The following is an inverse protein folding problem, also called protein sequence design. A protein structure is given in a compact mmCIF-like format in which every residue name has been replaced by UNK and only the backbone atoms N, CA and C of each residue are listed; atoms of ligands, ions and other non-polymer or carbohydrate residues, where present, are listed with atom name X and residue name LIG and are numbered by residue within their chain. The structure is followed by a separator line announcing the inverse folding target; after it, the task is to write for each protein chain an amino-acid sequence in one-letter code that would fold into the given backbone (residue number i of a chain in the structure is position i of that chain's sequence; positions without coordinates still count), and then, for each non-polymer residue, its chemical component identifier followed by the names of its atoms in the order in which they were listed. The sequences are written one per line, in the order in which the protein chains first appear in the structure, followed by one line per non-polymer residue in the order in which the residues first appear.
data_IF_679707619764
#
_entry.id   IF_679707619764
#
_cell.length_a   1.000
_cell.length_b   1.000
_cell.length_c   1.000
_cell.angle_alpha   90.00
_cell.angle_beta   90.00
_cell.angle_gamma   90.00
#
_symmetry.space_group_name_H-M   'P 1'
#
loop_
_entity.id
_entity.type
_entity.pdbx_description
1 polymer ?
#
# COMPACT_ATOMS: atom_id res chain seq x y z
N UNK A 1 -13.29 -23.34 0.70
CA UNK A 1 -14.46 -22.45 1.20
C UNK A 1 -15.01 -20.95 0.33
N UNK A 2 -15.63 -20.43 0.46
CA UNK A 2 -16.10 -19.26 -0.42
C UNK A 2 -15.95 -18.11 0.14
N UNK A 3 -14.84 -17.22 -0.07
CA UNK A 3 -14.61 -15.99 0.93
C UNK A 3 -15.91 -14.63 -0.47
N UNK A 4 -16.26 -14.39 0.53
CA UNK A 4 -17.28 -13.14 -0.06
C UNK A 4 -17.06 -12.08 0.49
N UNK A 5 -16.26 -11.11 -0.40
CA UNK A 5 -15.50 -9.70 0.06
C UNK A 5 -15.55 -8.49 -1.41
N UNK A 6 -15.56 -7.41 -0.60
CA UNK A 6 -14.75 -6.30 -2.04
C UNK A 6 -14.19 -5.96 -2.37
N UNK A 7 -13.51 -6.15 -3.87
CA UNK A 7 -12.02 -5.77 -3.51
C UNK A 7 -12.30 -4.76 -4.69
N UNK A 8 -10.97 -3.36 -4.07
CA UNK A 8 -11.09 -2.20 -5.37
C UNK A 8 -12.58 -1.84 -5.63
N UNK A 9 -13.56 -2.46 -5.10
CA UNK A 9 -15.14 -1.28 -5.44
C UNK A 9 -16.00 -2.37 -5.34
N UNK A 10 -15.48 -3.75 -6.23
CA UNK A 10 -15.99 -4.65 -6.93
C UNK A 10 -15.96 -6.00 -5.81
N UNK A 11 -17.16 -6.31 -5.98
CA UNK A 11 -18.07 -7.45 -4.90
C UNK A 11 -17.04 -8.90 -5.93
N UNK A 12 -16.40 -9.36 -4.91
CA UNK A 12 -16.16 -10.92 -5.67
C UNK A 12 -16.44 -12.35 -4.90
N UNK A 13 -16.06 -13.05 -5.23
CA UNK A 13 -16.43 -14.77 -4.82
C UNK A 13 -15.24 -15.54 -5.06
N UNK A 14 -14.28 -16.05 -4.17
CA UNK A 14 -13.21 -16.30 -4.30
C UNK A 14 -13.20 -17.65 -3.37
N UNK A 15 -13.15 -18.58 -4.58
CA UNK A 15 -12.42 -20.21 -3.48
C UNK A 15 -11.23 -19.95 -2.67
N UNK A 16 -11.42 -20.48 -1.55
CA UNK A 16 -10.12 -20.14 -0.82
C UNK A 16 -9.74 -21.49 0.03
N UNK A 17 -8.73 -21.81 0.67
CA UNK A 17 -8.37 -22.70 1.29
C UNK A 17 -8.40 -22.41 3.03
N UNK A 18 -8.99 -22.74 4.09
CA UNK A 18 -8.96 -22.30 5.41
C UNK A 18 -8.12 -21.17 5.69
N UNK A 19 -6.91 -21.90 5.65
CA UNK A 19 -5.13 -21.19 6.05
C UNK A 19 -4.82 -20.83 4.93
N UNK A 20 -5.16 -20.14 3.88
CA UNK A 20 -4.41 -19.24 2.69
C UNK A 20 -4.18 -17.90 3.35
N UNK A 21 -3.76 -17.91 2.96
CA UNK A 21 -2.72 -16.11 3.42
C UNK A 21 -3.50 -15.19 1.99
N UNK A 22 -3.87 -14.12 2.54
CA UNK A 22 -4.37 -13.13 1.24
C UNK A 22 -3.78 -12.57 0.48
N UNK A 23 -2.38 -12.71 0.34
CA UNK A 23 -1.49 -12.51 -0.28
C UNK A 23 -1.50 -13.37 -1.20
N UNK A 24 -1.73 -14.28 -0.75
CA UNK A 24 -1.82 -15.68 -2.01
C UNK A 24 -3.24 -15.45 -2.61
N UNK A 25 -4.10 -15.25 -2.18
CA UNK A 25 -5.30 -15.26 -2.59
C UNK A 25 -5.79 -13.81 -3.35
N UNK A 26 -4.76 -13.00 -3.16
CA UNK A 26 -5.45 -11.84 -3.98
C UNK A 26 -4.29 -12.13 -5.54
N UNK A 27 -3.21 -12.48 -5.15
CA UNK A 27 -2.28 -12.93 -6.49
C UNK A 27 -2.96 -13.73 -6.97
N UNK A 28 -3.86 -15.06 -6.81
CA UNK A 28 -4.60 -15.79 -7.39
C UNK A 28 -5.21 -15.37 -7.90
N UNK A 29 -5.99 -14.20 -7.56
CA UNK A 29 -7.39 -13.32 -8.19
C UNK A 29 -6.62 -12.37 -9.45
N UNK A 30 -5.18 -12.22 -9.62
CA UNK A 30 -4.69 -11.50 -10.49
C UNK A 30 -4.24 -9.87 -9.74
N UNK A 31 -4.19 -9.80 -8.60
CA UNK A 31 -3.86 -8.83 -8.44
C UNK A 31 -2.09 -8.84 -7.95
N UNK A 32 -1.41 -8.68 -8.94
CA UNK A 32 0.41 -9.12 -8.64
C UNK A 32 0.84 -7.71 -8.30
N UNK A 33 0.47 -6.55 -7.87
CA UNK A 33 1.14 -5.50 -7.00
C UNK A 33 1.20 -5.79 -5.71
N UNK A 34 0.63 -6.81 -5.27
CA UNK A 34 0.59 -7.67 -4.24
C UNK A 34 1.71 -8.32 -4.01
N UNK A 35 2.71 -7.84 -3.89
CA UNK A 35 4.42 -8.14 -3.79
C UNK A 35 4.15 -9.27 -2.33
N UNK A 36 5.38 -10.45 -3.01
CA UNK A 36 5.98 -11.16 -1.60
C UNK A 36 7.07 -10.92 -1.92
N UNK A 37 8.16 -10.37 -0.31
CA UNK A 37 9.36 -9.95 -0.59
C UNK A 37 9.77 -10.85 0.95
N UNK A 38 9.67 -11.77 1.51
CA UNK A 38 10.22 -12.14 2.75
C UNK A 38 9.38 -13.47 2.99
N UNK A 39 10.01 -13.70 3.81
CA UNK A 39 8.82 -15.25 4.33
C UNK A 39 8.74 -14.38 6.16
N UNK A 40 8.96 -13.67 6.41
CA UNK A 40 9.38 -12.91 8.34
C UNK A 40 7.94 -11.92 8.47
N UNK A 41 7.19 -11.75 7.28
CA UNK A 41 6.28 -10.69 7.90
C UNK A 41 6.86 -9.03 7.82
N UNK A 42 8.21 -8.86 7.53
CA UNK A 42 8.96 -8.05 8.03
C UNK A 42 8.57 -6.43 6.98
N UNK A 43 8.87 -7.04 5.44
CA UNK A 43 9.33 -6.11 4.55
C UNK A 43 8.01 -5.03 3.97
N UNK A 44 7.01 -5.55 4.28
CA UNK A 44 5.72 -4.20 3.82
C UNK A 44 5.52 -4.28 2.37
N UNK A 45 6.10 -4.99 1.59
CA UNK A 45 5.54 -5.52 0.09
C UNK A 45 4.26 -6.14 0.16
N UNK A 46 4.14 -6.51 0.67
CA UNK A 46 2.28 -7.43 0.31
C UNK A 46 1.46 -6.59 1.09
N UNK A 47 1.66 -5.12 1.37
CA UNK A 47 0.53 -4.11 2.01
C UNK A 47 -0.35 -3.94 1.15
N UNK A 48 -1.96 -4.79 1.90
CA UNK A 48 -3.00 -3.84 1.06
C UNK A 48 -3.92 -2.73 2.15
N UNK A 49 -4.91 -2.28 1.86
CA UNK A 49 -5.74 -1.66 2.80
C UNK A 49 -7.16 -2.99 3.15
N UNK A 50 -7.27 -3.27 4.43
CA UNK A 50 -8.35 -3.69 4.49
C UNK A 50 -9.38 -2.51 5.64
N UNK A 51 -10.21 -2.46 5.42
CA UNK A 51 -11.46 -1.46 6.02
C UNK A 51 -10.73 0.07 5.74
N UNK A 52 -9.74 0.38 5.26
CA UNK A 52 -8.63 1.59 4.71
C UNK A 52 -7.14 1.56 5.98
N UNK A 53 -7.37 0.38 6.20
CA UNK A 53 -5.94 0.15 7.41
C UNK A 53 -5.32 -0.69 6.34
N UNK A 54 -3.47 -0.31 6.47
CA UNK A 54 -2.97 -0.86 6.30
C UNK A 54 -2.70 -2.32 6.67
N UNK A 55 -2.23 -3.57 6.13
CA UNK A 55 -2.55 -4.72 6.52
C UNK A 55 -1.06 -5.40 6.26
N UNK A 56 -0.49 -6.01 6.11
CA UNK A 56 0.34 -7.37 5.90
C UNK A 56 -0.55 -8.36 5.41
N UNK A 57 -1.00 -8.22 4.04
CA UNK A 57 -1.70 -9.57 3.31
C UNK A 57 -0.88 -11.34 3.52
N UNK A 58 0.61 -10.81 3.85
CA UNK A 58 1.07 -12.45 3.53
C UNK A 58 1.49 -13.17 4.98
N UNK A 59 0.75 -12.10 6.32
CA UNK A 59 0.56 -12.46 7.34
C UNK A 59 -1.12 -12.49 8.04
N UNK A 60 -1.66 -12.30 6.87
CA UNK A 60 -3.19 -11.95 7.62
C UNK A 60 -4.68 -13.07 6.67
N UNK A 61 -4.98 -14.33 7.24
CA UNK A 61 -6.04 -15.19 6.40
C UNK A 61 -7.00 -14.71 5.73
N UNK A 62 -7.49 -15.58 4.97
CA UNK A 62 -7.95 -14.46 3.60
C UNK A 62 -9.62 -14.81 4.76
N UNK A 63 -9.92 -16.01 5.37
CA UNK A 63 -11.31 -15.91 5.93
C UNK A 63 -11.30 -14.61 6.76
N UNK A 64 -10.52 -13.93 7.56
CA UNK A 64 -10.55 -12.82 8.41
C UNK A 64 -11.31 -11.52 7.44
N UNK A 65 -10.90 -11.36 6.49
CA UNK A 65 -11.69 -10.26 5.14
C UNK A 65 -12.83 -10.65 5.11
N UNK A 66 -13.56 -11.80 5.34
CA UNK A 66 -14.67 -11.67 4.88
C UNK A 66 -16.03 -10.68 4.72
N UNK A 67 -16.70 -10.43 4.03
CA UNK A 67 -17.42 -9.22 4.11
C UNK A 67 -16.42 -8.19 3.94
N UNK A 68 -15.59 -7.86 4.10
CA UNK A 68 -14.66 -6.74 4.76
C UNK A 68 -14.55 -6.06 2.61
N UNK A 69 -13.77 -4.65 2.94
CA UNK A 69 -13.32 -4.00 1.59
C UNK A 69 -11.82 -4.37 1.95
N UNK A 70 -11.51 -4.66 0.54
CA UNK A 70 -9.95 -4.85 0.40
C UNK A 70 -9.73 -3.91 -0.51
N UNK A 71 -8.49 -3.08 -0.88
CA UNK A 71 -8.15 -2.06 -1.61
C UNK A 71 -6.84 -2.04 -2.01
N UNK A 72 -6.42 -2.75 -3.09
CA UNK A 72 -4.56 -2.68 -3.25
C UNK A 72 -4.10 -1.70 -4.20
N UNK A 73 -3.16 -0.94 -4.86
CA UNK A 73 -2.63 0.39 -5.30
C UNK A 73 -3.22 0.47 -6.71
N UNK A 74 -4.21 -0.45 -7.58
CA UNK A 74 -4.75 -0.24 -8.45
C UNK A 74 -6.06 0.43 -8.47
N UNK A 75 -6.65 0.80 -7.65
CA UNK A 75 -7.85 1.29 -6.34
C UNK A 75 -7.30 2.98 -6.63
N UNK A 76 -5.92 3.20 -6.50
CA UNK A 76 -5.47 4.72 -6.64
C UNK A 76 -4.58 4.92 -7.75
N UNK A 77 -4.75 4.87 -8.76
CA UNK A 77 -4.04 5.21 -9.90
C UNK A 77 -3.28 6.86 -10.14
N UNK A 78 -4.36 7.85 -9.92
CA UNK A 78 -4.02 8.86 -9.86
C UNK A 78 -3.14 9.22 -8.91
N UNK A 79 -3.36 8.95 -7.34
CA UNK A 79 -2.53 9.21 -6.03
C UNK A 79 -1.31 8.36 -6.06
N UNK A 80 -1.33 7.12 -7.14
CA UNK A 80 0.09 6.87 -7.00
C UNK A 80 0.92 7.08 -8.39
N UNK A 81 0.61 7.28 -9.38
CA UNK A 81 1.17 8.44 -10.52
C UNK A 81 1.70 9.78 -9.89
N UNK A 82 0.75 10.68 -9.14
CA UNK A 82 0.79 11.76 -8.59
C UNK A 82 2.79 11.21 -7.57
N UNK A 83 2.30 10.53 -6.76
CA UNK A 83 3.57 10.16 -5.90
C UNK A 83 4.47 9.79 -6.53
N UNK A 84 4.53 8.74 -7.34
CA UNK A 84 5.99 8.37 -7.89
C UNK A 84 6.54 9.39 -9.08
N UNK A 85 5.83 10.22 -9.57
CA UNK A 85 6.48 11.69 -10.02
C UNK A 85 7.35 11.99 -9.12
N UNK A 86 6.82 12.20 -7.97
CA UNK A 86 7.81 13.24 -7.21
C UNK A 86 9.28 12.36 -6.45
N UNK A 87 8.68 10.90 -6.10
CA UNK A 87 9.90 9.60 -6.07
C UNK A 87 10.63 9.94 -7.11
N UNK A 88 10.30 9.79 -7.80
CA UNK A 88 11.49 10.46 -9.45
C UNK A 88 12.12 11.71 -9.21
N UNK A 89 11.68 12.56 -9.16
CA UNK A 89 11.97 13.65 -8.79
C UNK A 89 13.04 13.67 -8.02
N UNK A 90 12.89 13.08 -6.81
CA UNK A 90 14.43 12.89 -5.70
C UNK A 90 15.19 12.03 -6.29
N UNK A 91 14.87 10.93 -7.06
CA UNK A 91 15.98 10.24 -7.56
C UNK A 91 15.53 8.45 -6.61
N UNK A 92 14.22 8.53 -5.83
CA UNK A 92 14.31 7.73 -4.52
C UNK A 92 13.34 6.24 -5.48
N UNK A 93 13.04 6.39 -6.94
CA UNK A 93 12.63 5.35 -7.54
C UNK A 93 13.81 4.57 -8.54
N UNK A 94 13.87 2.94 -8.34
CA UNK A 94 14.96 2.35 -9.18
C UNK A 94 14.33 0.98 -9.57
N UNK A 95 13.97 0.45 -8.68
CA UNK A 95 13.60 -1.28 -9.52
C UNK A 95 12.47 -1.12 -9.08
N UNK A 96 11.60 -0.18 -8.51
CA UNK A 96 10.09 -0.28 -8.02
C UNK A 96 9.25 -1.59 -7.92
N UNK A 97 10.15 -2.46 -7.12
CA UNK A 97 9.71 -3.49 -6.32
C UNK A 97 8.72 -3.39 -5.05
N UNK A 98 9.51 -2.32 -4.25
CA UNK A 98 8.74 -1.99 -3.16
C UNK A 98 7.35 -0.87 -3.43
N UNK A 99 7.06 -0.38 -4.46
CA UNK A 99 6.58 1.03 -4.85
C UNK A 99 4.66 0.58 -4.27
N UNK A 100 4.61 -0.44 -4.85
CA UNK A 100 2.76 -0.78 -4.36
C UNK A 100 2.89 -0.72 -3.34
N UNK A 101 3.11 -1.50 -2.46
CA UNK A 101 3.00 -1.30 -0.93
C UNK A 101 3.49 -0.14 -0.42
N UNK A 102 4.15 0.29 -0.55
CA UNK A 102 4.85 2.13 0.05
C UNK A 102 4.15 2.89 0.01
N UNK A 103 3.63 2.66 -1.17
CA UNK A 103 2.68 3.68 -1.87
C UNK A 103 1.04 3.86 -1.41
N UNK A 104 0.67 2.36 -1.11
CA UNK A 104 -0.23 2.31 -0.23
C UNK A 104 -0.37 2.54 1.24
N UNK A 105 0.97 2.73 1.46
CA UNK A 105 0.89 2.77 2.91
C UNK A 105 0.54 3.84 2.90
N UNK A 106 1.90 5.31 2.03
CA UNK A 106 1.99 6.48 2.08
C UNK A 106 0.45 7.16 1.91
N UNK A 107 -0.44 6.57 0.71
CA UNK A 107 -1.85 7.21 0.55
C UNK A 107 -2.68 6.85 2.27
N UNK A 108 -2.67 5.66 2.90
CA UNK A 108 -3.42 5.65 3.97
C UNK A 108 -2.55 6.23 5.00
N UNK A 109 -1.54 6.43 5.42
CA UNK A 109 -0.92 7.42 5.96
C UNK A 109 -1.85 9.10 5.79
N UNK A 110 -1.65 9.82 4.61
CA UNK A 110 -2.36 10.79 4.43
C UNK A 110 -3.96 10.82 4.90
N UNK A 111 -4.79 9.65 4.54
CA UNK A 111 -5.55 9.73 5.53
C UNK A 111 -6.38 9.96 6.85
N UNK A 112 -5.09 9.10 7.54
CA UNK A 112 -5.18 9.05 8.98
C UNK A 112 -4.41 10.29 10.07
N UNK A 113 -3.48 10.52 9.34
CA UNK A 113 -2.85 11.43 9.88
C UNK A 113 -2.74 13.56 9.33
N UNK A 114 -3.05 13.94 10.00
CA UNK A 114 -2.74 15.75 9.25
C UNK A 114 -2.03 16.30 10.07
N UNK A 115 -1.27 16.48 8.49
CA UNK A 115 -0.13 17.20 8.45
C UNK A 115 1.18 16.51 9.07
N UNK A 116 1.69 15.47 9.22
CA UNK A 116 2.47 14.62 9.60
C UNK A 116 3.66 15.28 9.66
N UNK A 117 4.75 14.96 10.98
CA UNK A 117 6.05 15.49 11.02
C UNK A 117 6.74 14.40 10.02
N UNK A 118 8.15 14.95 10.05
CA UNK A 118 9.08 13.93 9.24
C UNK A 118 9.22 12.65 10.16
N UNK A 119 9.30 13.03 11.58
CA UNK A 119 9.54 11.69 12.89
C UNK A 119 8.26 10.59 12.95
N UNK A 120 6.65 11.14 12.28
CA UNK A 120 5.98 10.35 11.93
C UNK A 120 5.40 9.91 10.44
N UNK A 121 6.17 10.55 9.84
CA UNK A 121 5.94 9.62 8.85
C UNK A 121 7.22 8.60 8.43
N UNK A 122 8.14 8.52 9.16
CA UNK A 122 9.42 7.62 9.13
C UNK A 122 9.03 6.78 10.33
N UNK A 123 8.27 6.71 11.30
CA UNK A 123 7.19 5.77 11.79
C UNK A 123 6.66 4.98 11.51
N UNK A 124 5.30 5.71 10.53
CA UNK A 124 4.17 4.98 9.89
C UNK A 124 5.09 4.21 9.20
N UNK A 125 5.94 4.68 8.23
CA UNK A 125 6.30 3.79 6.77
C UNK A 125 7.48 2.84 7.37
N UNK A 126 7.92 2.67 8.98
CA UNK A 126 8.90 1.68 9.36
C UNK A 126 9.22 0.32 8.86
N UNK A 127 7.95 -0.55 8.77
CA UNK A 127 7.42 -1.43 7.90
C UNK A 127 7.53 -2.00 6.20
N UNK A 128 7.90 -0.51 5.59
CA UNK A 128 8.22 -0.64 4.13
C UNK A 128 9.70 -0.80 3.74
N UNK A 129 10.21 -1.94 3.91
CA UNK A 129 11.46 -2.19 3.23
C UNK A 129 11.73 -1.60 1.91
N UNK A 130 12.75 -0.73 1.58
CA UNK A 130 12.94 -0.97 0.39
C UNK A 130 15.13 -0.70 0.51
N UNK A 131 15.47 -1.76 -0.76
CA UNK A 131 17.27 -1.74 -0.45
C UNK A 131 17.89 -0.77 -1.48
N UNK A 132 17.10 0.04 -2.10
CA UNK A 132 17.54 0.76 -3.96
C UNK A 132 17.68 2.07 -2.49
N UNK A 133 17.01 3.23 -2.31
CA UNK A 133 16.32 4.26 -2.34
C UNK A 133 17.31 5.03 -0.83
N UNK A 134 18.04 4.07 0.00
CA UNK A 134 18.15 4.69 1.14
C UNK A 134 17.41 5.55 2.22
N UNK A 135 15.92 5.42 1.74
CA UNK A 135 15.04 6.37 2.42
C UNK A 135 14.79 7.72 2.92
N UNK A 136 16.37 8.42 2.70
CA UNK A 136 16.12 9.78 2.68
C UNK A 136 15.18 11.05 1.03
N UNK A 137 15.49 9.81 0.25
CA UNK A 137 14.74 10.67 -0.67
C UNK A 137 13.42 10.45 -0.88
N UNK A 138 13.32 9.09 -0.18
CA UNK A 138 11.63 8.51 -0.49
C UNK A 138 11.02 9.54 0.54
N UNK A 139 11.42 10.33 1.82
CA UNK A 139 11.05 11.13 2.25
C UNK A 139 10.49 12.66 2.21
N UNK A 140 12.13 13.00 1.44
CA UNK A 140 11.81 14.15 0.52
C UNK A 140 10.82 14.18 -0.56
N UNK A 141 10.52 12.74 -1.48
CA UNK A 141 9.70 12.61 -2.15
C UNK A 141 8.34 12.96 -2.11
N UNK A 142 7.86 12.12 -0.84
CA UNK A 142 7.05 12.24 -0.14
C UNK A 142 6.11 13.75 0.79
N UNK A 143 7.17 14.36 1.31
CA UNK A 143 7.28 15.94 1.57
C UNK A 143 6.31 16.86 0.32
N UNK A 144 7.53 16.70 -0.98
CA UNK A 144 6.42 16.94 -1.84
C UNK A 144 5.61 17.09 -2.17
N UNK A 145 5.17 15.68 -2.43
CA UNK A 145 3.39 14.80 -2.58
C UNK A 145 2.88 15.78 -1.71
N UNK A 146 2.99 15.67 -0.27
CA UNK A 146 1.86 16.14 0.16
C UNK A 146 1.40 17.97 0.56
N UNK A 147 2.49 18.04 -0.18
CA UNK A 147 2.22 19.96 -0.37
C UNK A 147 1.47 20.23 -1.85
N UNK A 148 1.46 19.19 -2.26
CA UNK A 148 0.59 19.20 -4.12
C UNK A 148 -0.75 18.93 -3.59
N UNK A 149 -0.93 17.88 -2.85
CA UNK A 149 -1.93 17.49 -2.35
C UNK A 149 -2.88 18.23 -1.55
N UNK A 150 -2.17 19.00 -0.43
CA UNK A 150 -2.65 20.55 0.47
C UNK A 150 -3.27 21.11 -0.84
N UNK A 151 -2.20 21.38 -1.57
CA UNK A 151 -2.29 22.80 -2.75
C UNK A 151 -3.93 22.78 -3.64
N UNK A 152 -3.83 21.65 -4.08
CA UNK A 152 -5.08 20.88 -4.46
C UNK A 152 -6.34 20.93 -3.83
N UNK A 153 -6.17 20.46 -2.71
CA UNK A 153 -7.29 20.86 -1.83
C UNK A 153 -7.83 22.27 -1.58
N UNK A 154 -6.90 23.70 -1.22
CA UNK A 154 -7.13 24.57 -0.94
C UNK A 154 -7.57 25.08 -1.86
N UNK A 155 -7.73 24.99 -3.33
CA UNK A 155 -7.98 25.43 -4.33
C UNK A 155 -9.32 24.87 -4.94
N UNK A 156 -10.00 24.60 -4.52
CA UNK A 156 -11.60 23.59 -4.51
C UNK A 156 -12.37 24.34 -4.00
#
# INVERSE_FOLDING_TARGET
MILTTTINNRKKELLIDADEYLADTLRKAGYLSVKKGCDTGACGLCTVLVEGKPVLSCSTLSVRVMNKKIETIENYPKEAEMLAKYLAEEGAEQCGFCAPGFALTVIAMLKELDNPSDEEILHYLNGNLCRCSGYVSQLRGIKKYMKEVRDCENNK
#
